data_IF_069050854446
#
_entry.id   IF_069050854446
#
_cell.length_a   1.000
_cell.length_b   1.000
_cell.length_c   1.000
_cell.angle_alpha   90.00
_cell.angle_beta   90.00
_cell.angle_gamma   90.00
#
_symmetry.space_group_name_H-M   'P 1'
#
loop_
_entity.id
_entity.type
_entity.pdbx_description
1 polymer ?
#
# COMPACT_ATOMS: atom_id res chain seq x y z
N UNK A 1 -4.05 16.98 6.14
CA UNK A 1 -3.53 15.48 6.74
C UNK A 1 -2.13 15.22 6.41
N UNK A 2 -1.37 15.43 7.55
CA UNK A 2 0.00 14.81 7.74
C UNK A 2 0.17 13.50 7.22
N UNK A 3 1.61 13.64 6.12
CA UNK A 3 2.03 12.53 5.27
C UNK A 3 2.97 11.87 5.97
N UNK A 4 3.06 10.61 6.04
CA UNK A 4 4.69 10.00 6.97
C UNK A 4 5.20 9.02 5.90
N UNK A 5 6.61 9.63 5.71
CA UNK A 5 7.02 8.73 4.68
C UNK A 5 6.98 6.97 5.17
N UNK A 6 6.99 6.47 4.14
CA UNK A 6 7.20 4.82 4.96
C UNK A 6 8.29 3.82 3.68
N UNK A 7 8.49 3.03 3.81
CA UNK A 7 9.24 2.02 2.70
C UNK A 7 8.65 0.78 3.09
N UNK A 8 8.33 0.45 1.42
CA UNK A 8 7.80 -1.32 1.51
C UNK A 8 8.85 -2.48 0.77
N UNK A 9 9.25 -3.26 1.57
CA UNK A 9 10.29 -3.86 1.17
C UNK A 9 9.64 -5.14 0.54
N UNK A 10 9.49 -5.90 -1.01
CA UNK A 10 8.81 -6.11 -1.81
C UNK A 10 9.25 -7.33 -2.69
N UNK A 11 8.22 -8.14 -2.96
CA UNK A 11 8.96 -9.31 -3.90
C UNK A 11 9.18 -8.85 -5.45
N UNK A 12 10.11 -9.59 -5.93
CA UNK A 12 10.74 -9.37 -7.28
C UNK A 12 9.74 -8.79 -8.36
N UNK A 13 9.67 -8.52 -9.16
CA UNK A 13 8.23 -7.97 -10.24
C UNK A 13 7.54 -7.23 -10.02
N UNK A 14 7.43 -6.79 -8.42
CA UNK A 14 6.09 -6.19 -7.86
C UNK A 14 6.47 -4.77 -8.43
N UNK A 15 7.65 -4.03 -8.23
CA UNK A 15 7.36 -2.72 -9.34
C UNK A 15 7.28 -2.28 -10.40
N UNK A 16 7.52 -3.62 -10.92
CA UNK A 16 7.47 -3.47 -12.41
C UNK A 16 5.73 -3.97 -13.20
N UNK A 17 5.24 -4.31 -12.21
CA UNK A 17 3.51 -4.58 -12.00
C UNK A 17 2.86 -3.32 -11.67
N UNK A 18 3.22 -3.10 -10.46
CA UNK A 18 2.59 -1.62 -10.01
C UNK A 18 2.85 -0.30 -11.00
N UNK A 19 4.05 -0.31 -11.96
CA UNK A 19 4.25 0.55 -12.93
C UNK A 19 3.52 1.11 -14.21
N UNK A 20 2.84 -0.55 -14.40
CA UNK A 20 2.20 -1.11 -15.47
C UNK A 20 0.81 -0.95 -14.93
N UNK A 21 0.54 -1.00 -13.79
CA UNK A 21 -0.49 -1.10 -13.51
C UNK A 21 -1.19 0.82 -13.58
N UNK A 22 -0.01 1.64 -12.91
CA UNK A 22 -0.05 2.81 -12.73
C UNK A 22 -0.30 4.16 -14.39
N UNK A 23 0.53 3.07 -15.10
CA UNK A 23 0.20 4.02 -16.64
C UNK A 23 -0.86 4.19 -17.16
N UNK A 24 -1.28 2.58 -16.66
CA UNK A 24 -2.74 2.47 -17.20
C UNK A 24 -3.86 3.66 -16.70
N UNK A 25 -3.69 3.57 -15.18
CA UNK A 25 -4.62 4.69 -14.37
C UNK A 25 -4.28 6.00 -14.43
N UNK A 26 -3.07 6.38 -15.47
CA UNK A 26 -2.60 7.78 -15.97
C UNK A 26 -3.61 7.61 -16.96
N UNK A 27 -3.65 7.12 -18.11
CA UNK A 27 -4.19 7.13 -19.50
C UNK A 27 -5.26 7.57 -19.29
N UNK A 28 -6.40 6.43 -18.28
CA UNK A 28 -7.62 6.72 -17.72
C UNK A 28 -7.98 7.93 -17.25
N UNK A 29 -6.73 8.49 -16.54
CA UNK A 29 -7.19 10.47 -16.00
C UNK A 29 -7.14 11.19 -17.30
N UNK A 30 -6.18 10.72 -18.02
CA UNK A 30 -5.80 11.73 -19.15
C UNK A 30 -7.21 11.27 -20.33
N UNK A 31 -8.00 10.25 -20.43
CA UNK A 31 -9.40 10.26 -20.52
C UNK A 31 -10.25 10.78 -19.85
N UNK A 32 -10.57 10.89 -18.80
CA UNK A 32 -11.36 12.17 -18.17
C UNK A 32 -11.11 13.33 -17.99
N UNK A 33 -9.98 13.79 -18.01
CA UNK A 33 -9.89 14.91 -18.35
C UNK A 33 -10.19 16.22 -19.79
N UNK A 34 -9.95 14.84 -20.51
CA UNK A 34 -10.58 15.27 -22.05
C UNK A 34 -12.05 15.75 -22.27
N UNK A 35 -13.12 15.42 -21.36
CA UNK A 35 -14.25 15.35 -21.29
C UNK A 35 -14.21 17.29 -21.60
N UNK A 36 -15.15 17.84 -21.93
CA UNK A 36 -15.72 19.01 -22.36
C UNK A 36 -15.74 19.70 -21.23
N UNK A 37 -16.35 19.29 -20.26
CA UNK A 37 -16.75 20.12 -19.06
C UNK A 37 -15.13 20.40 -18.17
N UNK A 38 -14.16 19.78 -18.69
CA UNK A 38 -12.62 20.22 -18.16
C UNK A 38 -12.10 20.89 -18.61
N UNK A 39 -12.58 21.51 -19.82
CA UNK A 39 -11.74 22.47 -21.07
C UNK A 39 -11.69 23.82 -20.29
N UNK A 40 -10.41 24.36 -20.01
CA UNK A 40 -10.25 25.38 -19.73
C UNK A 40 -9.58 26.50 -20.90
N UNK A 41 -9.38 26.04 -21.35
CA UNK A 41 -9.14 26.53 -22.91
C UNK A 41 -9.81 27.87 -23.47
N UNK A 42 -9.23 29.17 -23.63
CA UNK A 42 -9.88 29.97 -24.37
C UNK A 42 -11.52 31.07 -22.88
N UNK A 43 -11.03 30.11 -21.81
CA UNK A 43 -12.19 30.60 -21.04
C UNK A 43 -11.02 32.06 -20.14
N UNK A 44 -12.04 32.99 -19.62
CA UNK A 44 -11.64 33.94 -18.94
C UNK A 44 -10.87 33.49 -17.42
N UNK A 45 -9.43 34.21 -16.79
CA UNK A 45 -9.05 33.43 -15.98
C UNK A 45 -9.42 32.99 -14.24
N UNK A 46 -10.18 33.20 -13.89
CA UNK A 46 -11.41 32.95 -13.06
C UNK A 46 -11.96 31.86 -13.14
N UNK A 47 -12.83 32.11 -14.68
CA UNK A 47 -13.16 30.69 -14.89
C UNK A 47 -12.63 29.58 -15.29
N UNK A 48 -11.50 29.76 -15.53
CA UNK A 48 -10.01 28.95 -15.73
C UNK A 48 -9.83 27.93 -14.75
N UNK A 49 -9.38 28.90 -13.42
CA UNK A 49 -9.29 28.28 -12.28
C UNK A 49 -10.28 27.88 -11.54
N UNK A 50 -11.86 28.18 -11.42
CA UNK A 50 -12.51 27.49 -11.14
C UNK A 50 -12.79 26.10 -11.92
N UNK A 51 -13.18 25.97 -13.40
CA UNK A 51 -12.71 24.68 -13.92
C UNK A 51 -11.65 23.58 -13.70
N UNK A 52 -10.13 24.22 -13.57
CA UNK A 52 -9.21 24.00 -12.70
C UNK A 52 -9.55 23.17 -11.24
N UNK A 53 -10.20 24.06 -10.24
CA UNK A 53 -10.42 23.52 -8.74
C UNK A 53 -11.36 22.27 -9.17
N UNK A 54 -12.15 22.31 -9.78
CA UNK A 54 -13.36 21.35 -10.03
C UNK A 54 -13.29 20.24 -10.34
N UNK A 55 -11.97 20.32 -11.04
CA UNK A 55 -11.53 18.79 -11.74
C UNK A 55 -10.40 18.06 -10.73
N UNK A 56 -9.74 18.98 -10.29
CA UNK A 56 -8.81 18.36 -8.82
C UNK A 56 -9.97 17.88 -7.70
N UNK A 57 -11.09 18.59 -7.59
CA UNK A 57 -12.13 17.75 -6.58
C UNK A 57 -12.94 16.81 -7.07
N UNK A 58 -12.44 16.42 -8.38
CA UNK A 58 -13.89 15.20 -8.86
C UNK A 58 -12.61 14.31 -8.83
N UNK A 59 -10.87 14.66 -9.06
CA UNK A 59 -10.24 13.43 -9.16
C UNK A 59 -9.92 12.72 -7.75
N UNK A 60 -10.05 13.93 -6.98
CA UNK A 60 -9.75 13.31 -5.73
C UNK A 60 -10.76 12.47 -5.00
N UNK A 61 -12.23 13.05 -5.30
CA UNK A 61 -13.45 11.68 -4.65
C UNK A 61 -13.09 11.09 -5.74
N UNK A 62 -12.65 10.50 -6.95
CA UNK A 62 -12.15 9.37 -7.57
C UNK A 62 -11.28 8.34 -7.13
N UNK A 63 -10.35 8.87 -6.42
CA UNK A 63 -9.20 8.15 -5.76
C UNK A 63 -9.66 8.14 -4.47
N UNK A 64 -10.48 8.76 -3.70
CA UNK A 64 -11.40 8.38 -2.52
C UNK A 64 -12.14 6.96 -2.27
N UNK A 65 -12.82 7.03 -3.62
CA UNK A 65 -13.58 5.85 -3.97
C UNK A 65 -12.95 4.45 -4.23
N UNK A 66 -11.49 5.09 -4.50
CA UNK A 66 -11.07 3.96 -5.42
C UNK A 66 -11.43 3.52 -6.93
N UNK A 67 -11.75 4.81 -7.60
CA UNK A 67 -12.51 4.20 -9.08
C UNK A 67 -10.48 5.05 -9.84
N UNK A 68 -9.92 5.49 -9.87
CA UNK A 68 -8.94 5.93 -9.88
C UNK A 68 -7.78 5.62 -8.96
N UNK A 69 -6.47 5.10 -8.96
CA UNK A 69 -5.08 4.76 -8.74
C UNK A 69 -3.97 4.80 -9.70
N UNK A 70 -3.78 6.58 -9.64
CA UNK A 70 -3.00 6.58 -10.86
C UNK A 70 -2.04 7.48 -10.45
N UNK A 71 -1.57 7.42 -8.80
CA UNK A 71 -0.52 7.63 -8.20
C UNK A 71 0.33 6.21 -7.17
N UNK A 72 1.08 6.37 -6.87
CA UNK A 72 2.01 5.21 -6.06
C UNK A 72 1.33 5.05 -4.65
N UNK A 73 0.99 6.17 -4.48
CA UNK A 73 0.95 6.57 -2.30
C UNK A 73 -0.77 6.16 -2.41
N UNK A 74 -1.55 6.90 -3.37
CA UNK A 74 -2.87 6.57 -3.38
C UNK A 74 -3.40 5.07 -3.31
N UNK A 75 -3.19 4.41 -4.84
CA UNK A 75 -3.16 3.01 -5.06
C UNK A 75 -2.67 2.29 -3.54
N UNK A 76 -1.28 2.83 -3.10
CA UNK A 76 -0.61 2.14 -1.42
C UNK A 76 -1.72 2.22 -0.32
N UNK A 77 -2.04 3.55 -0.25
CA UNK A 77 -2.98 3.81 0.56
C UNK A 77 -4.47 3.38 0.74
N UNK A 78 -5.12 2.98 -0.36
CA UNK A 78 -6.39 2.13 -1.12
C UNK A 78 -6.45 1.09 -0.59
N UNK A 79 -4.88 0.25 -0.93
CA UNK A 79 -4.68 -1.18 -1.11
C UNK A 79 -4.68 -1.34 1.01
N UNK A 80 -3.47 -0.52 1.17
CA UNK A 80 -3.70 -1.03 3.06
C UNK A 80 -4.77 -0.89 3.36
N UNK A 81 -5.86 0.14 2.99
CA UNK A 81 -7.23 0.10 3.53
C UNK A 81 -7.96 -0.75 3.66
N UNK A 82 -8.24 -1.16 2.51
CA UNK A 82 -8.70 -2.63 1.78
C UNK A 82 -7.91 -4.11 2.33
N UNK A 83 -6.97 -4.21 2.83
CA UNK A 83 -6.10 -5.01 3.73
C UNK A 83 -6.28 -4.76 5.24
N UNK A 84 -6.54 -3.69 5.91
CA UNK A 84 -7.07 -3.61 6.96
C UNK A 84 -7.99 -3.97 7.02
N UNK A 85 -9.33 -3.49 6.39
CA UNK A 85 -10.82 -3.86 6.19
C UNK A 85 -10.73 -5.53 6.12
N UNK A 86 -10.44 -6.26 5.48
CA UNK A 86 -9.94 -7.80 4.56
C UNK A 86 -9.84 -8.39 6.51
N UNK A 87 -9.22 -7.87 7.27
CA UNK A 87 -8.80 -8.23 8.49
C UNK A 87 -9.66 -8.35 9.40
N UNK A 88 -10.40 -7.09 9.70
CA UNK A 88 -11.24 -6.81 10.62
C UNK A 88 -10.80 -6.30 11.38
N UNK A 89 -9.55 -4.94 10.96
CA UNK A 89 -8.44 -4.39 11.32
C UNK A 89 -9.28 -2.74 11.41
N UNK A 90 -9.90 -2.70 10.64
CA UNK A 90 -10.55 -1.33 10.08
C UNK A 90 -10.91 -0.30 11.36
N UNK A 91 -10.33 -0.81 12.47
CA UNK A 91 -11.78 -0.63 13.83
C UNK A 91 -10.37 0.81 14.47
N UNK A 92 -10.98 1.27 15.56
CA UNK A 92 -10.21 2.42 16.37
C UNK A 92 -9.28 1.05 17.08
N UNK A 93 -8.28 1.39 17.31
CA UNK A 93 -7.10 0.73 18.50
C UNK A 93 -6.40 1.12 19.77
N UNK A 94 -6.54 0.85 20.36
CA UNK A 94 -5.77 1.65 21.45
C UNK A 94 -4.41 2.10 21.09
N UNK A 95 -3.64 3.14 21.66
CA UNK A 95 -2.10 3.58 21.69
C UNK A 95 -1.02 2.89 21.90
N UNK A 96 -0.09 2.43 20.90
CA UNK A 96 1.06 1.38 21.14
C UNK A 96 1.61 2.30 22.10
N UNK A 97 2.31 1.30 22.92
CA UNK A 97 3.55 2.38 23.71
C UNK A 97 4.64 2.61 23.06
N UNK A 98 5.38 3.65 23.73
CA UNK A 98 7.26 4.19 22.98
C UNK A 98 7.82 3.35 22.23
N UNK A 99 7.93 2.42 23.36
CA UNK A 99 8.81 1.08 22.46
C UNK A 99 8.54 0.32 21.00
N UNK A 100 7.25 0.33 21.01
CA UNK A 100 6.83 0.12 19.35
C UNK A 100 6.95 1.17 18.55
N UNK A 101 7.13 2.09 19.02
CA UNK A 101 7.58 3.25 17.95
C UNK A 101 9.30 3.68 17.65
N UNK A 102 10.27 3.07 18.79
CA UNK A 102 11.53 3.17 18.81
C UNK A 102 12.27 2.20 18.50
N UNK A 103 11.60 0.90 18.01
CA UNK A 103 12.59 -0.13 17.22
C UNK A 103 12.14 0.15 15.90
N UNK A 104 13.90 0.08 15.82
CA UNK A 104 14.21 -0.37 13.90
C UNK A 104 13.30 -1.64 13.51
N UNK A 105 13.42 -2.20 14.51
CA UNK A 105 13.03 -3.54 13.91
C UNK A 105 11.68 -4.21 14.55
N UNK A 106 10.75 -5.03 14.28
CA UNK A 106 9.95 -5.52 14.88
C UNK A 106 10.33 -7.49 15.27
N UNK A 107 9.87 -7.08 16.86
CA UNK A 107 10.50 -8.69 17.05
C UNK A 107 9.72 -9.90 16.41
N UNK A 108 10.63 -10.85 15.44
CA UNK A 108 10.05 -11.81 14.75
C UNK A 108 10.08 -11.58 13.83
N UNK A 109 10.77 -10.60 12.86
CA UNK A 109 10.87 -10.20 11.67
C UNK A 109 11.90 -10.72 11.10
N UNK A 110 11.63 -11.28 9.68
CA UNK A 110 13.35 -11.81 9.44
C UNK A 110 13.70 -11.05 8.37
N UNK A 111 14.99 -11.10 8.49
CA UNK A 111 16.37 -10.50 7.40
C UNK A 111 15.88 -10.80 6.14
N UNK A 112 15.41 -10.23 5.15
CA UNK A 112 15.97 -10.88 3.29
C UNK A 112 14.18 -10.74 2.91
N UNK A 113 14.35 -11.73 1.95
CA UNK A 113 13.35 -12.22 0.62
C UNK A 113 12.59 -11.20 0.32
N UNK A 114 12.60 -9.72 -0.20
CA UNK A 114 12.19 -8.92 -0.74
C UNK A 114 13.10 -7.57 -1.03
N UNK A 115 13.85 -8.32 -2.30
CA UNK A 115 14.93 -7.73 -3.42
C UNK A 115 14.51 -6.29 -3.53
N UNK A 116 13.18 -5.76 -3.85
CA UNK A 116 12.82 -4.46 -4.14
C UNK A 116 12.06 -3.60 -2.73
N UNK A 117 12.46 -2.50 -3.04
CA UNK A 117 11.66 -1.45 -2.07
C UNK A 117 10.95 -0.64 -3.04
N UNK A 118 10.12 0.07 -1.99
CA UNK A 118 9.04 1.18 -2.96
C UNK A 118 8.97 2.12 -1.90
N UNK A 119 8.95 3.25 -1.97
CA UNK A 119 8.96 4.79 -1.17
C UNK A 119 7.63 5.24 -1.71
N UNK A 120 7.37 4.88 -0.40
CA UNK A 120 5.62 5.71 0.17
C UNK A 120 5.62 6.94 0.65
N UNK A 121 4.35 7.48 0.87
CA UNK A 121 3.87 8.61 1.56
C UNK A 121 2.64 8.35 2.06
N UNK A 122 2.40 8.00 3.15
CA UNK A 122 1.17 7.39 3.43
C UNK A 122 -0.12 8.65 4.79
N UNK A 123 -1.15 8.58 4.44
CA UNK A 123 -1.89 9.24 5.46
C UNK A 123 -0.79 8.97 6.47
N UNK A 124 -0.74 10.05 7.76
CA UNK A 124 -0.21 9.47 9.27
C UNK A 124 -1.07 8.90 9.95
N UNK A 125 -2.49 9.09 9.95
CA UNK A 125 -3.72 8.48 10.90
C UNK A 125 -3.52 6.86 9.94
N UNK A 126 -3.08 6.56 8.76
CA UNK A 126 -3.56 5.42 8.35
C UNK A 126 -1.85 4.53 8.46
N UNK A 127 -0.84 5.03 8.31
CA UNK A 127 0.60 4.25 8.56
C UNK A 127 0.50 3.86 10.65
N UNK A 128 -0.35 5.18 11.21
CA UNK A 128 -0.31 4.97 12.91
C UNK A 128 -1.42 3.74 13.14
N UNK A 129 -2.30 3.59 12.23
CA UNK A 129 -3.36 2.15 12.64
C UNK A 129 -2.93 1.18 12.20
N UNK A 130 -2.08 1.21 11.14
CA UNK A 130 -1.22 -0.23 10.70
C UNK A 130 -0.69 -0.73 11.86
N UNK A 131 0.34 0.45 12.26
CA UNK A 131 1.34 0.38 13.62
C UNK A 131 0.54 -0.22 14.57
N UNK A 132 -0.46 0.45 15.15
CA UNK A 132 -1.31 0.04 16.42
C UNK A 132 -1.93 -1.44 15.70
N UNK A 133 -2.66 -1.59 14.72
CA UNK A 133 -3.12 -3.11 14.50
C UNK A 133 -2.20 -4.00 14.65
N UNK A 134 -0.78 -4.21 14.10
CA UNK A 134 -0.11 -4.91 14.03
C UNK A 134 0.50 -5.53 15.63
N UNK A 135 0.57 -4.61 16.52
CA UNK A 135 1.64 -4.41 17.87
C UNK A 135 0.24 -5.41 18.52
N UNK A 136 -1.28 -5.02 18.62
CA UNK A 136 -2.19 -5.23 19.21
C UNK A 136 -2.49 -7.13 19.20
N UNK A 137 -2.16 -7.11 17.90
CA UNK A 137 -2.34 -8.43 17.26
C UNK A 137 -1.22 -9.61 17.34
N UNK A 138 -0.11 -9.11 16.96
CA UNK A 138 1.33 -9.88 17.84
C UNK A 138 1.91 -9.56 18.80
N UNK A 139 1.13 -9.10 19.95
CA UNK A 139 1.42 -8.71 21.37
C UNK A 139 1.94 -9.60 22.18
N UNK A 140 1.21 -11.21 22.60
CA UNK A 140 1.23 -12.02 22.89
C UNK A 140 2.73 -12.92 22.55
N UNK A 141 2.91 -12.99 21.05
CA UNK A 141 3.90 -13.36 20.23
C UNK A 141 5.10 -13.14 20.20
N UNK A 142 5.24 -11.31 20.35
CA UNK A 142 6.06 -10.13 20.52
C UNK A 142 6.12 -10.95 22.10
N UNK A 143 5.67 -10.84 23.13
CA UNK A 143 6.12 -11.42 24.26
C UNK A 143 6.60 -12.42 24.71
N UNK A 144 6.38 -13.44 23.91
CA UNK A 144 6.72 -14.93 24.31
C UNK A 144 8.20 -15.01 23.42
N UNK A 145 8.34 -14.24 22.05
CA UNK A 145 9.65 -13.80 21.43
C UNK A 145 11.09 -13.32 22.98
N UNK A 146 10.01 -12.14 23.85
CA UNK A 146 11.19 -11.39 24.36
C UNK A 146 11.34 -12.74 25.97
N UNK A 147 10.39 -13.26 26.45
CA UNK A 147 10.61 -14.20 26.95
C UNK A 147 11.85 -15.32 27.03
N UNK A 148 11.56 -15.99 25.63
CA UNK A 148 12.63 -16.50 24.90
C UNK A 148 14.07 -16.40 25.00
N UNK A 149 14.18 -14.54 24.88
CA UNK A 149 15.20 -14.04 24.37
C UNK A 149 16.05 -14.37 26.05
N UNK A 150 15.03 -13.52 27.00
CA UNK A 150 15.84 -13.94 28.23
C UNK A 150 15.77 -14.87 28.85
N UNK A 151 14.89 -16.17 28.77
CA UNK A 151 15.25 -17.17 29.20
C UNK A 151 16.86 -17.90 28.95
N UNK A 152 17.01 -18.19 27.56
CA UNK A 152 18.00 -18.47 26.67
C UNK A 152 19.52 -17.15 26.96
N UNK A 153 19.19 -15.90 27.95
CA UNK A 153 19.81 -15.10 27.72
C UNK A 153 20.68 -14.26 26.57
N UNK A 154 20.14 -14.67 25.27
CA UNK A 154 20.96 -14.00 23.72
C UNK A 154 20.00 -13.16 23.16
N UNK A 155 20.71 -12.47 22.53
CA UNK A 155 19.33 -11.32 21.86
C UNK A 155 18.42 -11.66 20.70
N UNK A 156 17.24 -11.43 20.65
CA UNK A 156 16.49 -11.69 19.39
C UNK A 156 16.93 -11.73 18.11
N UNK A 157 17.09 -12.96 17.73
CA UNK A 157 18.07 -12.83 16.39
C UNK A 157 17.88 -12.43 14.94
N UNK A 158 18.81 -11.86 14.67
CA UNK A 158 18.64 -11.46 12.88
C UNK A 158 18.27 -12.44 11.85
N UNK A 159 18.90 -13.58 11.67
CA UNK A 159 18.77 -14.86 11.21
C UNK A 159 18.89 -16.10 12.29
N UNK A 160 18.03 -16.95 11.98
CA UNK A 160 18.14 -18.33 12.70
C UNK A 160 19.36 -18.55 13.57
N UNK A 161 19.80 -18.43 14.49
CA UNK A 161 20.95 -18.34 15.07
C UNK A 161 21.80 -20.23 15.31
N UNK A 162 22.52 -20.21 14.46
CA UNK A 162 23.35 -21.36 14.18
C UNK A 162 23.81 -22.35 15.59
N UNK A 163 24.07 -21.52 16.63
CA UNK A 163 24.17 -22.01 18.22
C UNK A 163 23.46 -21.97 19.18
N UNK A 164 21.55 -22.08 18.94
CA UNK A 164 21.00 -22.45 19.69
C UNK A 164 20.13 -24.10 19.11
N UNK A 165 20.10 -24.65 20.13
CA UNK A 165 19.75 -26.02 20.02
C UNK A 165 18.06 -25.95 19.05
N UNK A 166 18.59 -27.23 18.60
CA UNK A 166 17.01 -27.07 17.65
C UNK A 166 15.65 -27.19 17.94
N UNK A 167 15.52 -27.73 19.10
CA UNK A 167 13.86 -27.40 19.78
C UNK A 167 14.16 -25.83 20.22
N UNK A 168 14.82 -24.61 20.64
CA UNK A 168 15.08 -23.47 20.80
C UNK A 168 14.68 -22.42 19.67
N UNK A 169 15.42 -23.04 18.56
CA UNK A 169 15.04 -22.58 16.95
C UNK A 169 13.42 -22.88 16.68
N UNK A 170 12.85 -24.21 16.80
CA UNK A 170 11.28 -24.19 16.47
C UNK A 170 10.49 -23.49 17.15
N UNK A 171 10.89 -23.21 18.50
CA UNK A 171 10.05 -22.38 19.59
C UNK A 171 10.04 -20.94 19.27
N UNK A 172 11.19 -20.38 18.39
CA UNK A 172 11.29 -19.48 18.03
C UNK A 172 10.32 -19.02 16.82
N UNK A 173 10.58 -19.92 15.85
CA UNK A 173 9.98 -19.99 14.58
C UNK A 173 8.58 -20.19 14.73
N UNK A 174 7.83 -20.85 16.01
CA UNK A 174 6.27 -20.96 15.89
C UNK A 174 6.21 -19.31 16.34
N UNK A 175 7.09 -18.75 17.31
CA UNK A 175 6.27 -17.36 17.57
C UNK A 175 6.42 -16.41 16.24
N UNK A 176 7.55 -16.60 15.89
CA UNK A 176 7.81 -15.47 14.95
C UNK A 176 6.40 -15.90 13.53
N UNK A 177 6.23 -16.64 13.71
CA UNK A 177 5.23 -16.60 12.15
C UNK A 177 4.12 -16.30 12.88
N UNK A 178 3.97 -16.54 14.47
CA UNK A 178 2.39 -15.43 14.86
C UNK A 178 2.60 -13.91 14.91
N UNK A 179 3.67 -13.47 14.76
CA UNK A 179 4.01 -11.86 14.33
C UNK A 179 3.18 -11.59 13.14
N UNK A 180 2.64 -10.53 12.66
CA UNK A 180 2.41 -9.87 11.63
C UNK A 180 3.00 -8.39 11.64
N UNK A 181 3.88 -8.23 10.83
CA UNK A 181 4.45 -6.86 10.80
C UNK A 181 4.13 -5.82 9.91
N UNK A 182 4.22 -4.62 9.80
CA UNK A 182 4.09 -3.29 9.32
C UNK A 182 4.71 -3.73 7.49
N UNK A 183 5.39 -4.44 7.70
CA UNK A 183 6.26 -4.88 6.20
C UNK A 183 4.91 -5.79 5.37
N UNK A 184 4.26 -6.68 6.22
CA UNK A 184 3.53 -8.12 5.85
C UNK A 184 1.82 -7.12 5.81
N UNK A 185 1.84 -6.01 6.23
CA UNK A 185 0.81 -5.59 6.12
C UNK A 185 0.53 -4.39 4.30
N UNK A 186 1.68 -3.63 4.24
CA UNK A 186 2.44 -2.93 3.08
C UNK A 186 2.68 -3.63 2.00
N UNK A 187 2.92 -4.76 1.56
CA UNK A 187 3.04 -5.77 0.75
C UNK A 187 1.68 -6.14 0.76
N UNK A 188 1.11 -6.86 1.36
CA UNK A 188 -0.61 -7.39 1.24
C UNK A 188 -1.15 -6.03 0.08
N UNK A 189 -1.05 -4.94 0.99
CA UNK A 189 -1.46 -3.93 0.70
C UNK A 189 -1.66 -3.57 -0.43
N UNK A 190 -0.34 -3.18 -1.21
CA UNK A 190 0.42 -2.67 -2.11
C UNK A 190 0.10 -3.97 -3.63
N UNK A 191 -0.58 -5.33 -3.42
CA UNK A 191 -0.58 -6.19 -3.53
C UNK A 191 -2.16 -5.81 -4.18
N UNK A 192 -3.05 -5.86 -3.30
CA UNK A 192 -4.41 -5.32 -3.33
C UNK A 192 -4.33 -3.83 -4.19
N UNK A 193 -3.97 -2.78 -3.74
CA UNK A 193 -3.82 -1.88 -4.67
C UNK A 193 -3.64 -1.91 -6.30
N UNK A 194 -2.71 -2.90 -6.88
CA UNK A 194 -2.01 -3.58 -7.92
C UNK A 194 -3.24 -4.10 -8.57
N UNK A 195 -3.71 -5.18 -8.15
CA UNK A 195 -4.97 -6.57 -8.27
C UNK A 195 -5.89 -5.18 -8.27
N UNK A 196 -6.93 -4.45 -7.68
CA UNK A 196 -7.70 -3.12 -8.26
C UNK A 196 -8.11 -2.49 -9.30
N UNK A 197 -6.32 -1.83 -9.15
CA UNK A 197 -5.92 -0.77 -10.49
C UNK A 197 -5.66 -1.78 -11.57
N UNK A 198 -5.11 -3.25 -12.07
CA UNK A 198 -5.34 -3.81 -13.16
C UNK A 198 -6.90 -4.19 -13.40
N UNK A 199 -7.96 -4.34 -12.63
CA UNK A 199 -9.49 -4.89 -12.77
C UNK A 199 -9.92 -3.29 -13.32
N UNK A 200 -9.89 -2.51 -12.74
CA UNK A 200 -10.26 -1.10 -13.11
C UNK A 200 -10.44 -1.14 -14.53
N UNK A 201 -8.63 -1.18 -15.09
CA UNK A 201 -8.28 -1.29 -16.73
C UNK A 201 -8.92 -2.08 -17.32
N UNK A 202 -9.14 -3.41 -16.76
CA UNK A 202 -9.95 -4.34 -17.16
C UNK A 202 -11.61 -3.92 -17.79
N UNK A 203 -12.29 -3.27 -16.77
CA UNK A 203 -13.39 -3.13 -16.88
C UNK A 203 -13.63 -1.60 -18.12
N UNK A 204 -13.03 -0.66 -17.68
CA UNK A 204 -12.77 0.19 -19.04
C UNK A 204 -12.65 0.27 -20.62
N UNK A 205 -11.86 -1.49 -20.22
CA UNK A 205 -11.84 -2.13 -22.09
C UNK A 205 -13.01 -2.86 -22.87
N UNK A 206 -14.44 -2.73 -21.62
CA UNK A 206 -15.48 -2.98 -21.85
C UNK A 206 -16.29 -1.77 -22.93
N UNK A 207 -16.34 -1.16 -22.81
CA UNK A 207 -16.28 0.53 -23.85
C UNK A 207 -15.55 0.26 -25.34
N UNK A 208 -16.32 -0.09 -26.57
CA UNK A 208 -15.58 -0.71 -27.56
C UNK A 208 -14.64 0.40 -27.60
N UNK A 209 -13.31 -0.29 -28.13
CA UNK A 209 -12.57 0.19 -28.69
C UNK A 209 -12.95 1.36 -30.01
N UNK A 210 -12.80 2.41 -29.79
CA UNK A 210 -12.67 3.57 -31.20
C UNK A 210 -11.76 3.13 -31.86
N UNK A 211 -12.06 1.65 -32.63
CA UNK A 211 -11.64 1.42 -33.59
C UNK A 211 -11.55 2.76 -34.32
N UNK A 212 -9.93 2.90 -35.57
CA UNK A 212 -9.19 3.64 -36.22
C UNK A 212 -10.18 4.37 -37.06
N UNK A 213 -10.86 5.37 -36.82
CA UNK A 213 -11.41 5.66 -38.13
C UNK A 213 -10.64 5.20 -39.52
N UNK A 214 -11.34 4.74 -40.40
CA UNK A 214 -11.04 4.48 -41.26
C UNK A 214 -11.13 6.00 -42.13
N UNK A 215 -10.53 6.64 -42.26
CA UNK A 215 -10.04 7.49 -43.79
C UNK A 215 -10.11 6.90 -44.64
N UNK A 216 -11.59 6.17 -45.31
CA UNK A 216 -11.74 6.22 -46.47
C UNK A 216 -12.30 7.02 -47.36
N UNK A 217 -10.92 7.56 -47.64
CA UNK A 217 -11.26 8.16 -49.03
C UNK A 217 -12.21 7.28 -49.84
N UNK A 218 -12.88 8.26 -50.86
CA UNK A 218 -14.00 7.50 -51.62
C UNK A 218 -14.88 8.74 -52.20
N UNK A 219 -14.16 8.90 -53.25
CA UNK A 219 -14.98 9.84 -55.03
C UNK A 219 -15.13 11.07 -55.14
#
# INVERSE_FOLDING_TARGET
>A
MSMKPATAWVEFGTRERMTKALDRQKRHRIMLSSESRWRAQGLPRDQALDVRQRWREHVDRLREAGELLDVVDVLAAYGIRHELARRGWNRDWPEVPMEARISNRWPGSHDGGYPESIPLRLPGDLADRVLCACWHTSSEAIRGIRDWSVELGIPVPRRPPSAVGEDALAEYERLAAQVTTVGDIYRAGLNHGIGTAESLSQRGKGLPELDEVAVQDGN
#
